data_IF_773044347173
#
_entry.id   IF_773044347173
#
_cell.length_a   1.000
_cell.length_b   1.000
_cell.length_c   1.000
_cell.angle_alpha   90.00
_cell.angle_beta   90.00
_cell.angle_gamma   90.00
#
_symmetry.space_group_name_H-M   'P 1'
#
loop_
_entity.id
_entity.type
_entity.pdbx_description
1 polymer ?
#
# COMPACT_ATOMS: atom_id res chain seq x y z
N UNK A 1 -13.82 -27.41 -0.60
CA UNK A 1 -13.43 -26.76 -1.69
C UNK A 1 -12.42 -25.36 -1.00
N UNK A 2 -11.14 -25.29 -1.80
CA UNK A 2 -10.04 -25.03 -0.81
C UNK A 2 -10.71 -23.37 -0.90
N UNK A 3 -10.35 -22.78 -0.22
CA UNK A 3 -11.27 -21.26 0.01
C UNK A 3 -9.38 -20.44 -0.31
N UNK A 4 -9.52 -20.44 -1.73
CA UNK A 4 -8.29 -19.22 -1.93
C UNK A 4 -8.76 -17.86 -1.41
N UNK A 5 -7.45 -17.58 -0.24
CA UNK A 5 -7.39 -16.09 -0.08
C UNK A 5 -7.67 -15.09 -0.94
N UNK A 6 -8.61 -14.08 -1.49
CA UNK A 6 -8.79 -13.21 -2.03
C UNK A 6 -7.33 -12.38 -2.23
N UNK A 7 -6.38 -11.52 -3.54
CA UNK A 7 -5.50 -10.48 -3.30
C UNK A 7 -5.40 -9.46 -2.27
N UNK A 8 -4.60 -9.24 -1.75
CA UNK A 8 -4.74 -8.53 -0.38
C UNK A 8 -4.88 -6.88 -0.96
N UNK A 9 -4.88 -6.52 -2.19
CA UNK A 9 -4.33 -5.34 -3.31
C UNK A 9 -6.04 -5.06 -3.12
N UNK A 10 -6.98 -5.84 -2.79
CA UNK A 10 -8.63 -5.86 -3.36
C UNK A 10 -9.03 -5.24 -1.93
N UNK A 11 -8.36 -4.95 -1.07
CA UNK A 11 -8.75 -4.58 0.16
C UNK A 11 -7.83 -3.30 1.10
N UNK A 12 -7.02 -2.64 0.16
CA UNK A 12 -6.34 -1.91 0.09
C UNK A 12 -6.95 -0.47 -0.54
N UNK A 13 -7.17 0.66 -0.25
CA UNK A 13 -7.58 2.05 -0.73
C UNK A 13 -6.38 2.54 -0.44
N UNK A 14 -5.65 2.66 -1.96
CA UNK A 14 -4.55 3.66 -1.89
C UNK A 14 -5.49 5.56 -2.70
N UNK A 15 -5.37 6.50 -2.12
CA UNK A 15 -6.13 7.49 -2.65
C UNK A 15 -5.21 8.44 -2.75
N UNK A 16 -3.95 8.49 -2.39
CA UNK A 16 -2.56 9.81 -3.18
C UNK A 16 -1.35 9.55 -2.61
N UNK A 17 -0.63 10.17 -2.88
CA UNK A 17 0.74 10.43 -2.73
C UNK A 17 1.12 11.94 -2.36
N UNK A 18 1.70 12.47 -1.45
CA UNK A 18 2.03 13.61 -1.42
C UNK A 18 3.81 13.76 -1.10
N UNK A 19 4.22 14.83 -2.04
CA UNK A 19 5.48 14.72 -2.11
C UNK A 19 6.04 15.99 -1.27
N UNK A 20 7.20 15.86 -0.16
CA UNK A 20 7.08 17.29 0.64
C UNK A 20 8.35 17.74 0.00
N UNK A 21 8.72 19.14 -0.20
CA UNK A 21 9.82 19.39 -0.80
C UNK A 21 11.13 19.37 0.48
N UNK A 22 12.17 18.57 0.07
CA UNK A 22 13.13 18.64 1.29
C UNK A 22 12.62 17.33 2.42
N UNK A 23 11.54 16.91 1.98
CA UNK A 23 11.10 15.88 3.11
C UNK A 23 10.89 14.47 2.39
N UNK A 24 10.76 13.50 3.34
CA UNK A 24 9.75 12.21 2.95
C UNK A 24 8.93 12.06 2.07
N UNK A 25 8.47 11.08 0.62
CA UNK A 25 7.05 11.12 0.37
C UNK A 25 6.17 10.08 1.24
N UNK A 26 4.96 10.95 1.55
CA UNK A 26 4.04 9.99 1.94
C UNK A 26 3.03 9.52 0.91
N UNK A 27 2.26 8.31 1.95
CA UNK A 27 0.84 7.73 0.97
C UNK A 27 -0.52 8.02 1.73
N UNK A 28 -1.27 8.45 0.84
CA UNK A 28 -2.94 8.00 2.22
C UNK A 28 -3.32 6.82 1.89
N UNK A 29 -3.10 5.66 2.28
CA UNK A 29 -3.55 4.77 2.82
C UNK A 29 -4.84 4.11 3.50
N UNK A 30 -5.98 3.83 3.02
CA UNK A 30 -7.17 3.45 3.98
C UNK A 30 -7.28 4.85 4.51
N UNK A 31 -7.38 5.74 4.03
CA UNK A 31 -7.93 7.67 4.97
C UNK A 31 -6.77 7.23 6.02
N UNK A 32 -5.49 6.90 6.08
CA UNK A 32 -4.31 7.14 7.00
C UNK A 32 -3.28 7.57 6.21
N UNK A 33 -2.08 8.80 6.44
CA UNK A 33 -0.86 9.31 6.04
C UNK A 33 0.03 8.02 6.53
N UNK A 34 0.52 7.62 5.53
CA UNK A 34 1.78 6.79 6.11
C UNK A 34 3.39 7.02 4.72
N UNK A 35 3.95 6.64 6.41
CA UNK A 35 5.46 6.73 4.90
C UNK A 35 6.33 5.32 4.84
N UNK A 36 7.26 5.78 4.11
CA UNK A 36 7.85 4.47 3.75
C UNK A 36 8.44 3.66 4.81
N UNK A 37 8.77 2.34 4.70
CA UNK A 37 8.73 1.45 5.48
C UNK A 37 7.78 1.29 6.53
N UNK A 38 7.09 1.92 6.21
CA UNK A 38 5.43 1.41 7.63
C UNK A 38 5.12 0.42 7.15
N UNK A 39 4.53 -0.42 8.47
CA UNK A 39 3.42 -1.47 7.82
C UNK A 39 2.16 -1.30 8.67
N UNK A 40 0.90 -1.54 8.01
CA UNK A 40 -0.27 -1.70 8.45
C UNK A 40 -1.26 -3.32 8.60
N UNK A 41 -2.02 -3.40 9.62
CA UNK A 41 -2.91 -4.74 9.46
C UNK A 41 -4.19 -4.28 7.73
N UNK A 42 -4.27 -5.43 7.31
CA UNK A 42 -5.80 -5.49 6.30
C UNK A 42 -6.47 -6.37 7.11
N UNK A 43 -8.05 -6.18 7.34
CA UNK A 43 -8.93 -7.00 8.21
C UNK A 43 -8.88 -8.75 7.54
N UNK A 44 -9.08 -9.66 7.91
CA UNK A 44 -9.25 -10.92 7.56
C UNK A 44 -7.47 -11.32 6.71
N UNK A 45 -6.25 -10.10 6.47
CA UNK A 45 -5.55 -11.13 6.17
C UNK A 45 -4.24 -11.31 7.38
N UNK A 46 -3.35 -12.40 7.77
CA UNK A 46 -2.85 -12.98 8.81
C UNK A 46 -1.34 -12.09 9.39
N UNK A 47 -0.87 -11.24 7.84
CA UNK A 47 0.24 -10.71 7.59
C UNK A 47 -0.29 -9.12 7.21
N UNK A 48 1.06 -8.70 8.04
CA UNK A 48 1.32 -6.99 7.35
C UNK A 48 1.70 -6.76 6.60
N UNK A 49 0.92 -5.49 5.79
CA UNK A 49 1.66 -4.85 4.85
C UNK A 49 2.51 -4.10 5.18
N UNK A 50 3.53 -3.82 4.18
CA UNK A 50 4.64 -3.08 4.21
C UNK A 50 5.10 -2.06 2.50
N UNK A 51 5.22 -1.01 3.22
CA UNK A 51 5.01 0.30 2.11
C UNK A 51 6.53 0.09 1.62
N UNK A 52 6.91 -0.01 0.64
CA UNK A 52 8.66 -0.66 0.12
C UNK A 52 8.96 0.42 -0.96
N UNK A 53 7.64 1.16 -1.31
CA UNK A 53 8.03 2.29 -2.37
C UNK A 53 7.25 3.12 -2.28
N UNK A 54 7.11 4.70 -2.40
CA UNK A 54 6.56 5.62 -2.55
C UNK A 54 7.26 6.71 -3.76
N UNK A 55 6.11 7.05 -4.48
CA UNK A 55 6.41 7.20 -5.90
C UNK A 55 4.89 8.16 -6.35
N UNK A 56 5.46 8.71 -7.53
CA UNK A 56 4.29 10.22 -7.72
C UNK A 56 3.31 9.49 -8.99
N UNK A 57 4.00 7.98 -9.55
CA UNK A 57 2.98 7.15 -10.57
C UNK A 57 1.98 6.41 -9.02
N UNK A 58 2.89 6.13 -8.26
CA UNK A 58 1.82 4.98 -7.29
C UNK A 58 2.74 4.68 -5.92
N UNK A 59 2.36 3.36 -5.10
CA UNK A 59 2.96 3.39 -4.19
C UNK A 59 3.14 1.39 -4.12
N UNK A 60 4.60 1.02 -4.15
CA UNK A 60 4.63 -0.49 -4.04
C UNK A 60 4.70 -1.07 -2.27
N UNK A 61 4.12 -2.20 -2.32
CA UNK A 61 3.74 -2.63 -1.36
C UNK A 61 4.72 -4.05 -1.19
N UNK A 62 4.31 -4.74 -0.16
CA UNK A 62 5.06 -5.69 0.06
C UNK A 62 4.20 -6.43 1.35
N UNK A 63 3.60 -7.84 0.93
CA UNK A 63 2.94 -8.71 1.80
C UNK A 63 3.25 -10.33 1.10
N UNK A 64 3.89 -10.88 2.12
CA UNK A 64 4.30 -11.85 2.63
C UNK A 64 5.39 -12.40 1.56
N UNK A 65 6.34 -11.73 0.94
CA UNK A 65 7.59 -11.51 0.56
C UNK A 65 7.23 -10.93 -0.81
N UNK A 66 5.67 -11.09 -1.64
CA UNK A 66 5.23 -10.98 -2.48
C UNK A 66 5.33 -9.24 -3.05
N UNK A 67 5.46 -8.44 -3.34
CA UNK A 67 5.71 -6.96 -4.04
C UNK A 67 4.62 -7.16 -5.29
N UNK A 68 3.80 -5.84 -5.00
CA UNK A 68 2.82 -5.14 -5.58
C UNK A 68 2.64 -3.90 -5.90
N UNK A 69 2.47 -3.21 -6.91
CA UNK A 69 2.24 -1.57 -7.41
C UNK A 69 0.98 -1.59 -7.02
N UNK A 70 0.74 -0.32 -6.29
CA UNK A 70 -0.92 0.26 -6.98
C UNK A 70 -0.74 1.47 -7.22
N UNK A 71 -0.99 1.98 -8.51
CA UNK A 71 -1.20 3.42 -9.10
C UNK A 71 -1.98 4.46 -8.52
N UNK A 72 -2.15 5.68 -8.04
CA UNK A 72 -2.90 6.79 -7.34
C UNK A 72 -3.89 7.07 -8.69
N UNK A 73 -3.68 6.94 -9.90
CA UNK A 73 -4.37 7.30 -10.81
C UNK A 73 -5.48 5.57 -11.34
N UNK A 74 -6.54 5.48 -10.68
CA UNK A 74 -7.28 4.36 -11.51
C UNK A 74 -8.44 5.26 -12.09
N UNK A 75 -7.80 5.18 -14.03
CA UNK A 75 -8.68 5.73 -14.90
C UNK A 75 -9.46 4.29 -14.96
#
# INVERSE_FOLDING_TARGET
>A
MKYVEPPVEGRIRLQGTVAIPGGASLAIVNDTTMSLGESFAVEGYSAKVRIVKISPVGVTFEYKKRRFMMSVNQE
#
